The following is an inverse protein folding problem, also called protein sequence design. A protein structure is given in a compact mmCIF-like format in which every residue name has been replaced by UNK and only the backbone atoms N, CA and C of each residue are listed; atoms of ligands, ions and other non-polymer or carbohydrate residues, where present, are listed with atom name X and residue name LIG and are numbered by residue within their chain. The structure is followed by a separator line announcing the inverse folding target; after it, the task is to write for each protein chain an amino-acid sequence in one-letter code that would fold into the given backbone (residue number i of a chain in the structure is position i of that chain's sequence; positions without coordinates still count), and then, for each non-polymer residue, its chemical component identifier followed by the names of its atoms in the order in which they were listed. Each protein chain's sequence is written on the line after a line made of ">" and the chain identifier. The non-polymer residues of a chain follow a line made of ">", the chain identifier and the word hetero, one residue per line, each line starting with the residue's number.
data_IF_091764288135
#
_entry.id   IF_091764288135
#
_cell.length_a   1.000
_cell.length_b   1.000
_cell.length_c   1.000
_cell.angle_alpha   90.00
_cell.angle_beta   90.00
_cell.angle_gamma   90.00
#
_symmetry.space_group_name_H-M   'P 1'
#
loop_
_entity.id
_entity.type
_entity.pdbx_description
1 polymer ?
#
# COMPACT_ATOMS: atom_id res chain seq x y z
N UNK A 1 -5.08 9.38 8.69
CA UNK A 1 -5.18 9.37 7.30
C UNK A 1 -5.66 10.39 6.65
N UNK A 2 -5.48 11.38 6.18
CA UNK A 2 -6.29 12.44 5.46
C UNK A 2 -5.84 12.79 4.31
N UNK A 3 -6.80 12.57 3.47
CA UNK A 3 -7.15 12.78 1.98
C UNK A 3 -7.96 14.26 1.62
N UNK A 4 -7.86 14.73 0.50
CA UNK A 4 -8.24 15.73 -0.25
C UNK A 4 -9.93 15.31 -0.16
N UNK A 5 -11.21 16.60 0.26
CA UNK A 5 -12.03 16.89 0.34
C UNK A 5 -12.52 16.68 -1.26
N UNK A 6 -13.59 15.80 -2.24
CA UNK A 6 -13.96 15.74 -3.66
C UNK A 6 -14.00 16.51 -3.85
N UNK A 7 -15.20 17.48 -2.69
CA UNK A 7 -16.48 18.23 -2.67
C UNK A 7 -16.45 19.20 -2.54
N UNK A 8 -15.20 19.52 -1.92
CA UNK A 8 -14.77 20.69 -1.33
C UNK A 8 -13.42 21.21 -1.33
N UNK A 9 -13.22 21.69 -2.69
CA UNK A 9 -11.40 21.96 -2.76
C UNK A 9 -10.63 23.10 -1.47
N UNK A 10 -9.37 21.86 -1.32
CA UNK A 10 -8.47 22.56 -0.76
C UNK A 10 -8.93 22.51 1.00
N UNK A 11 -10.16 21.50 0.95
CA UNK A 11 -10.44 20.97 2.85
C UNK A 11 -10.14 19.72 2.33
N UNK A 12 -9.94 19.12 3.90
CA UNK A 12 -9.00 17.56 4.13
C UNK A 12 -10.60 16.91 4.43
N UNK A 13 -10.31 15.50 4.49
CA UNK A 13 -11.12 14.49 5.19
C UNK A 13 -10.12 13.47 5.69
N UNK A 14 -10.75 13.32 7.29
CA UNK A 14 -10.07 12.45 8.05
C UNK A 14 -10.35 10.61 8.01
N UNK A 15 -9.40 9.82 7.63
CA UNK A 15 -10.30 8.39 7.54
C UNK A 15 -9.02 7.87 8.71
N UNK A 16 -10.33 6.99 9.81
CA UNK A 16 -9.98 6.23 10.69
C UNK A 16 -9.89 5.08 9.87
N UNK A 17 -8.60 4.12 10.25
CA UNK A 17 -8.28 2.53 9.69
C UNK A 17 -8.71 1.77 10.87
N UNK A 18 -9.85 0.90 10.24
CA UNK A 18 -10.56 0.19 11.35
C UNK A 18 -10.14 -1.28 10.71
N UNK A 19 -9.50 -1.25 9.99
CA UNK A 19 -8.88 -2.83 10.09
C UNK A 19 -7.75 -2.54 8.42
N UNK A 20 -6.45 -3.63 8.75
CA UNK A 20 -5.11 -3.30 7.65
C UNK A 20 -4.70 -4.78 7.77
N UNK A 21 -4.74 -4.89 6.24
CA UNK A 21 -3.48 -5.97 6.39
C UNK A 21 -2.52 -6.05 4.86
N UNK A 22 -1.73 -6.47 5.46
CA UNK A 22 -0.14 -6.50 4.10
C UNK A 22 -0.06 -8.03 4.17
N UNK A 23 0.49 -8.55 2.45
CA UNK A 23 0.83 -9.08 2.39
C UNK A 23 1.98 -9.41 1.36
N UNK A 24 3.31 -9.65 1.40
CA UNK A 24 4.27 -9.57 0.95
C UNK A 24 5.06 -11.03 0.56
N UNK A 25 5.40 -10.56 -1.08
CA UNK A 25 5.91 -12.08 -1.67
C UNK A 25 7.04 -12.15 -2.71
N UNK A 26 7.45 -12.86 -3.05
CA UNK A 26 8.02 -13.00 -3.92
C UNK A 26 7.49 -14.14 -5.30
N UNK A 27 8.05 -12.89 -6.35
CA UNK A 27 7.55 -13.68 -7.69
C UNK A 27 8.37 -13.90 -9.00
N UNK A 28 8.47 -15.16 -8.86
CA UNK A 28 9.33 -15.61 -9.84
C UNK A 28 8.46 -15.54 -11.84
N UNK A 29 9.26 -14.69 -12.28
CA UNK A 29 9.14 -14.66 -14.03
C UNK A 29 9.58 -15.27 -15.06
N UNK A 30 8.81 -15.58 -15.98
CA UNK A 30 9.13 -16.68 -16.79
C UNK A 30 10.72 -16.31 -17.52
N UNK A 31 10.98 -15.28 -17.00
CA UNK A 31 12.74 -15.19 -17.70
C UNK A 31 13.42 -15.20 -16.56
N UNK A 32 13.49 -15.84 -15.70
CA UNK A 32 14.25 -16.10 -14.70
C UNK A 32 14.34 -15.06 -13.36
N UNK A 33 13.84 -13.93 -13.84
CA UNK A 33 13.85 -12.85 -12.84
C UNK A 33 13.04 -12.58 -11.45
N UNK A 34 13.62 -12.45 -10.53
CA UNK A 34 12.53 -12.31 -9.38
C UNK A 34 11.92 -10.74 -9.37
N UNK A 35 10.69 -10.71 -8.85
CA UNK A 35 10.07 -9.33 -8.13
C UNK A 35 9.56 -9.40 -7.09
N UNK A 36 9.45 -7.96 -6.20
CA UNK A 36 9.16 -8.16 -5.20
C UNK A 36 7.35 -7.92 -5.57
N UNK A 37 6.23 -8.65 -4.76
CA UNK A 37 5.07 -8.15 -4.85
C UNK A 37 4.64 -7.60 -3.25
N UNK A 38 4.07 -6.81 -3.35
CA UNK A 38 2.89 -5.87 -1.72
C UNK A 38 1.69 -5.86 -1.94
N UNK A 39 0.82 -6.60 -1.09
CA UNK A 39 -0.82 -6.49 -1.33
C UNK A 39 -0.92 -5.71 0.14
N UNK A 40 -1.36 -4.87 0.16
CA UNK A 40 -2.44 -4.15 1.19
C UNK A 40 -3.96 -3.84 0.75
N UNK A 41 -4.62 -4.44 1.84
CA UNK A 41 -6.18 -4.42 1.75
C UNK A 41 -6.14 -3.09 3.56
N UNK A 42 -6.94 -2.24 3.03
CA UNK A 42 -7.63 -1.53 4.18
C UNK A 42 -8.74 -1.19 4.27
N UNK A 43 -9.28 -1.38 5.61
CA UNK A 43 -10.86 -0.44 5.22
C UNK A 43 -10.85 0.54 6.61
N UNK A 44 -12.00 1.74 6.26
CA UNK A 44 -11.35 3.00 7.19
C UNK A 44 -13.11 3.67 7.31
N UNK A 45 -12.96 4.20 8.58
CA UNK A 45 -14.29 5.27 8.04
C UNK A 45 -14.09 6.45 7.95
N UNK A 46 -14.99 7.12 7.38
CA UNK A 46 -14.84 9.02 7.49
C UNK A 46 -14.70 9.50 9.28
N UNK A 47 -13.77 9.67 9.69
CA UNK A 47 -13.62 10.36 10.74
C UNK A 47 -14.09 11.99 10.47
N UNK A 48 -13.60 12.74 10.79
CA UNK A 48 -13.69 13.99 10.36
C UNK A 48 -13.36 14.76 9.40
N UNK A 49 -14.36 15.74 8.71
CA UNK A 49 -14.78 16.20 7.25
C UNK A 49 -14.83 17.62 7.59
N UNK A 50 -13.61 18.54 6.90
CA UNK A 50 -13.37 19.78 6.51
C UNK A 50 -14.63 20.14 5.01
N UNK A 51 -15.28 21.01 5.38
CA UNK A 51 -16.04 21.58 4.00
C UNK A 51 -17.17 21.05 4.44
N UNK A 52 -18.09 21.10 2.87
CA UNK A 52 -18.87 20.41 2.64
C UNK A 52 -19.49 19.75 1.88
N UNK A 53 -20.13 19.31 2.04
CA UNK A 53 -20.82 17.58 0.71
C UNK A 53 -20.89 16.46 1.64
N UNK A 54 -21.78 15.78 1.04
CA UNK A 54 -22.32 14.15 1.50
C UNK A 54 -20.83 13.65 0.58
N UNK A 55 -20.52 13.30 2.15
CA UNK A 55 -19.08 11.56 1.38
C UNK A 55 -19.65 10.64 1.37
N UNK A 56 -20.85 10.36 2.03
CA UNK A 56 -20.97 8.85 1.79
C UNK A 56 -22.14 8.65 0.63
N UNK A 57 -21.98 9.62 0.10
CA UNK A 57 -23.11 9.14 -1.59
C UNK A 57 -22.21 7.71 -2.30
N UNK A 58 -22.93 7.50 -3.12
CA UNK A 58 -22.22 6.20 -4.12
C UNK A 58 -21.02 6.53 -5.09
N UNK A 59 -21.46 8.06 -5.60
CA UNK A 59 -20.63 8.74 -6.48
C UNK A 59 -19.17 9.23 -5.57
N UNK A 60 -19.40 9.89 -4.18
CA UNK A 60 -18.10 10.12 -3.88
C UNK A 60 -17.20 9.51 -2.65
N UNK A 61 -17.94 7.89 -2.76
CA UNK A 61 -17.12 6.95 -1.48
C UNK A 61 -15.71 6.57 -2.66
N UNK A 62 -16.20 5.97 -4.03
CA UNK A 62 -15.17 5.71 -4.95
C UNK A 62 -14.05 6.24 -5.08
N UNK A 63 -14.17 7.63 -4.99
CA UNK A 63 -12.97 9.26 -5.37
C UNK A 63 -12.48 8.83 -3.97
N UNK A 64 -13.23 8.69 -3.23
CA UNK A 64 -12.21 8.98 -1.31
C UNK A 64 -11.18 7.60 -1.50
N UNK A 65 -11.99 6.20 -1.46
CA UNK A 65 -11.22 5.02 -1.94
C UNK A 65 -9.81 5.34 -3.00
N UNK A 66 -10.25 5.85 -3.92
CA UNK A 66 -9.04 6.09 -5.33
C UNK A 66 -8.49 6.96 -4.18
N UNK A 67 -8.50 8.18 -3.47
CA UNK A 67 -7.54 8.98 -3.20
C UNK A 67 -6.64 7.85 -2.11
N UNK A 68 -7.47 7.24 -1.40
CA UNK A 68 -6.42 6.35 0.12
C UNK A 68 -5.58 5.37 -0.77
N UNK A 69 -6.22 4.58 -1.77
CA UNK A 69 -5.41 3.85 -2.23
C UNK A 69 -3.89 4.69 -2.34
N UNK A 70 -4.18 5.66 -3.73
CA UNK A 70 -2.88 6.36 -4.39
C UNK A 70 -1.94 6.94 -3.12
N UNK A 71 -2.72 7.47 -1.90
CA UNK A 71 -1.75 8.00 -1.01
C UNK A 71 -0.83 6.37 0.30
N UNK A 72 -1.73 5.61 -0.02
CA UNK A 72 -0.69 4.21 0.21
C UNK A 72 0.04 3.82 -0.74
N UNK A 73 -0.25 3.47 -1.56
CA UNK A 73 0.89 3.47 -2.76
C UNK A 73 1.92 3.80 -2.59
N UNK A 74 1.35 5.40 -2.79
CA UNK A 74 2.93 6.41 -2.95
C UNK A 74 4.24 6.66 -1.73
N UNK A 75 3.44 6.17 0.06
CA UNK A 75 3.71 5.74 0.81
C UNK A 75 4.76 4.49 1.18
N UNK A 76 4.16 3.55 0.42
CA UNK A 76 4.69 2.16 0.48
C UNK A 76 6.09 2.35 -0.74
N UNK A 77 5.60 2.58 -1.80
CA UNK A 77 6.60 2.72 -2.49
C UNK A 77 8.21 3.36 -2.34
N UNK A 78 8.05 4.27 -1.61
CA UNK A 78 8.86 5.65 -1.09
C UNK A 78 9.66 4.52 -0.54
N UNK A 79 8.66 4.00 0.84
CA UNK A 79 9.73 2.98 1.82
C UNK A 79 10.62 1.73 1.04
N UNK A 80 9.59 1.26 0.21
CA UNK A 80 10.49 0.44 -0.78
C UNK A 80 12.10 0.59 -1.55
N UNK A 81 11.89 1.87 -1.94
CA UNK A 81 12.98 2.59 -2.87
C UNK A 81 13.66 3.30 -1.88
N UNK A 82 13.41 3.72 -0.76
CA UNK A 82 14.73 4.20 0.61
C UNK A 82 15.29 2.59 0.67
N UNK A 83 14.57 1.55 0.92
CA UNK A 83 15.36 0.40 1.18
C UNK A 83 16.22 -0.26 -0.03
N UNK A 84 16.00 0.08 -0.87
CA UNK A 84 16.50 -0.50 -1.99
C UNK A 84 17.92 0.41 -2.54
N UNK A 85 17.65 1.87 -2.65
CA UNK A 85 18.25 2.81 -3.20
C UNK A 85 19.29 3.59 -2.06
N UNK A 86 18.93 3.81 -0.89
CA UNK A 86 19.27 3.88 -0.12
C UNK A 86 20.32 3.15 1.10
N UNK A 87 19.53 2.65 1.67
CA UNK A 87 20.01 2.08 2.60
C UNK A 87 20.31 0.40 2.09
N UNK A 88 20.18 0.19 1.01
CA UNK A 88 20.49 -1.06 0.37
C UNK A 88 20.27 -2.31 0.97
N UNK A 89 18.98 -2.53 2.06
CA UNK A 89 19.27 -3.52 2.72
C UNK A 89 17.53 -3.78 2.89
N UNK A 90 17.19 -5.39 2.96
CA UNK A 90 16.15 -5.85 3.07
C UNK A 90 15.57 -5.74 4.02
N UNK A 91 15.48 -4.57 4.56
CA UNK A 91 14.58 -4.68 5.53
C UNK A 91 12.97 -5.23 6.09
N UNK A 92 12.64 -5.65 5.05
CA UNK A 92 10.72 -6.27 4.79
C UNK A 92 11.15 -7.61 4.85
N UNK A 93 12.38 -8.63 4.65
CA UNK A 93 12.43 -10.23 4.76
C UNK A 93 12.20 -10.79 3.58
N UNK A 94 12.30 -10.49 2.56
CA UNK A 94 11.94 -10.91 0.68
C UNK A 94 13.07 -12.08 1.01
N UNK A 95 14.06 -11.83 1.74
CA UNK A 95 14.77 -12.69 1.77
C UNK A 95 14.62 -14.20 2.12
N UNK A 96 13.91 -13.93 3.13
CA UNK A 96 13.53 -15.48 3.78
C UNK A 96 12.30 -16.32 2.94
N UNK A 97 11.84 -15.29 2.07
CA UNK A 97 10.63 -15.83 1.41
C UNK A 97 11.67 -16.58 0.21
N UNK A 98 12.22 -16.13 -0.53
CA UNK A 98 13.22 -16.45 -1.71
C UNK A 98 14.21 -17.84 -0.99
N UNK A 99 14.92 -17.73 0.26
CA UNK A 99 15.35 -18.97 0.98
C UNK A 99 14.57 -20.31 1.04
N UNK A 100 12.82 -19.84 1.40
CA UNK A 100 12.04 -20.94 1.73
C UNK A 100 11.32 -21.76 0.52
N UNK A 101 11.25 -20.52 -0.76
CA UNK A 101 10.39 -20.83 -1.27
C UNK A 101 11.10 -21.20 -2.86
N UNK A 102 12.40 -20.58 -2.67
CA UNK A 102 13.53 -20.78 -4.04
C UNK A 102 14.49 -21.37 -3.64
N UNK A 103 14.80 -21.97 -2.96
CA UNK A 103 16.07 -22.79 -2.03
C UNK A 103 17.18 -22.81 -3.11
N UNK A 104 16.71 -23.20 -4.83
CA UNK A 104 18.09 -23.73 -5.53
C UNK A 104 18.62 -22.08 -5.92
N UNK A 105 17.34 -21.15 -6.29
CA UNK A 105 18.21 -19.59 -6.57
C UNK A 105 18.36 -19.07 -5.54
N UNK A 106 18.34 -19.43 -4.21
CA UNK A 106 18.71 -18.67 -3.15
C UNK A 106 20.47 -18.98 -2.66
N UNK A 107 20.44 -20.40 -3.39
CA UNK A 107 22.28 -20.89 -3.13
C UNK A 107 22.93 -20.39 -4.25
N UNK A 108 22.41 -20.05 -5.12
CA UNK A 108 23.42 -19.08 -6.05
C UNK A 108 23.68 -17.57 -6.11
N UNK A 109 22.88 -17.01 -5.10
CA UNK A 109 23.06 -15.74 -4.16
C UNK A 109 24.06 -15.82 -3.08
N UNK A 110 25.18 -14.74 -3.81
CA UNK A 110 26.34 -14.60 -2.87
C UNK A 110 25.84 -13.05 -2.17
N UNK A 111 25.08 -11.97 -2.75
CA UNK A 111 24.72 -10.99 -1.95
C UNK A 111 23.55 -10.59 -2.11
N UNK A 112 22.50 -11.19 -1.44
CA UNK A 112 20.84 -10.49 -1.60
C UNK A 112 20.27 -9.11 -1.74
N UNK A 113 21.19 -8.04 -0.36
CA UNK A 113 20.87 -6.95 -0.31
C UNK A 113 21.28 -6.60 -1.57
N UNK A 114 22.09 -6.77 -2.65
CA UNK A 114 22.20 -6.18 -4.04
C UNK A 114 21.65 -6.60 -5.17
N UNK A 115 20.98 -7.96 -4.89
CA UNK A 115 19.72 -8.12 -6.06
C UNK A 115 18.63 -7.65 -5.45
N UNK A 116 17.85 -7.32 -4.17
CA UNK A 116 17.03 -7.16 -3.84
C UNK A 116 17.31 -5.32 -4.43
N UNK A 117 18.13 -4.94 -4.24
CA UNK A 117 18.01 -3.03 -4.47
C UNK A 117 17.45 -2.83 -6.00
N UNK A 118 18.06 -3.70 -6.80
CA UNK A 118 17.20 -4.07 -8.64
C UNK A 118 16.04 -4.90 -8.49
N UNK A 119 15.43 -5.06 -7.75
CA UNK A 119 14.14 -5.96 -7.74
C UNK A 119 13.16 -5.34 -8.07
N UNK A 120 11.82 -5.36 -9.17
CA UNK A 120 11.03 -4.61 -9.41
C UNK A 120 9.80 -4.88 -8.36
N UNK A 121 9.07 -3.66 -7.83
CA UNK A 121 7.85 -3.87 -7.42
C UNK A 121 6.55 -3.52 -7.86
N UNK A 122 6.09 -4.88 -7.80
CA UNK A 122 4.14 -4.64 -8.06
C UNK A 122 3.73 -4.25 -6.88
N UNK A 123 2.83 -3.74 -6.64
CA UNK A 123 2.41 -3.07 -5.52
C UNK A 123 0.51 -3.13 -6.22
N UNK A 124 -0.21 -4.04 -5.14
CA UNK A 124 -1.56 -3.45 -5.04
C UNK A 124 -2.14 -3.51 -4.22
N UNK A 125 -2.90 -2.32 -3.91
CA UNK A 125 -3.14 -2.12 -2.73
C UNK A 125 -5.25 -1.67 -3.06
N UNK A 126 -6.16 -1.87 -2.14
CA UNK A 126 -7.30 -1.85 -2.00
C UNK A 126 -7.80 -1.27 -0.46
N UNK A 127 -8.10 -0.14 -1.13
CA UNK A 127 -9.13 0.54 0.19
C UNK A 127 -10.43 0.36 -0.05
N UNK A 128 -11.15 0.45 1.48
CA UNK A 128 -12.29 0.16 1.44
C UNK A 128 -12.95 1.05 2.84
N UNK A 129 -13.80 2.07 2.11
CA UNK A 129 -14.42 3.00 3.00
C UNK A 129 -15.87 2.40 2.99
N UNK A 130 -16.12 2.06 4.51
CA UNK A 130 -17.57 1.63 5.40
C UNK A 130 -18.39 2.62 5.68
N UNK A 131 -18.28 3.49 5.85
CA UNK A 131 -19.41 4.38 5.84
C UNK A 131 -18.63 5.34 6.75
N UNK A 132 -19.25 6.47 7.46
CA UNK A 132 -18.88 7.63 8.59
C UNK A 132 -19.43 7.44 9.97
N UNK A 133 -18.48 8.15 10.72
CA UNK A 133 -19.04 7.45 12.10
C UNK A 133 -19.57 8.69 12.26
N UNK A 134 -19.55 9.75 11.61
CA UNK A 134 -21.00 11.17 11.84
C UNK A 134 -22.14 10.73 11.01
N UNK A 135 -22.28 9.31 10.22
CA UNK A 135 -23.85 9.07 10.09
C UNK A 135 -24.84 8.21 11.13
N UNK A 136 -24.26 7.70 12.26
CA UNK A 136 -24.40 6.96 12.91
C UNK A 136 -24.56 7.32 14.31
N UNK A 137 -24.65 9.33 13.97
CA UNK A 137 -25.64 10.12 15.32
C UNK A 137 -26.66 11.27 14.32
N UNK A 138 -27.21 10.52 12.91
CA UNK A 138 -28.01 11.23 12.01
C UNK A 138 -29.56 10.29 12.57
#
# INVERSE_FOLDING_TARGET
>A
LNIDNPLDNGKKVSIEVTRSSAKKDIVLHNDGGLGILIEIYMEGDIGNKQGTGNLTSEEVIPKLQFQLEKLIENEVRHTVELAQNVYKSDIFGFGEIVRKSYPQYWEEISDWNEIFSGLPLELKVVAKIRGSGLLSES
#
